data_IF_264965942100
#
_entry.id   IF_264965942100
#
_cell.length_a   1.000
_cell.length_b   1.000
_cell.length_c   1.000
_cell.angle_alpha   90.00
_cell.angle_beta   90.00
_cell.angle_gamma   90.00
#
_symmetry.space_group_name_H-M   'P 1'
#
loop_
_entity.id
_entity.type
_entity.pdbx_description
1 polymer ?
#
# COMPACT_ATOMS: atom_id res chain seq x y z
N UNK A 1 -8.99 -35.62 58.10
CA UNK A 1 -8.60 -36.94 56.64
C UNK A 1 -8.95 -35.98 55.26
N UNK A 2 -7.97 -35.53 54.66
CA UNK A 2 -8.41 -34.67 53.94
C UNK A 2 -6.98 -34.79 52.93
N UNK A 3 -7.45 -35.82 51.85
CA UNK A 3 -5.90 -35.79 50.91
C UNK A 3 -6.38 -36.83 50.15
N UNK A 4 -7.70 -36.47 49.47
CA UNK A 4 -7.96 -36.89 48.44
C UNK A 4 -8.31 -35.87 46.45
N UNK A 5 -8.54 -34.92 46.88
CA UNK A 5 -8.43 -33.87 45.64
C UNK A 5 -7.28 -33.33 44.96
N UNK A 6 -6.32 -33.92 45.23
CA UNK A 6 -4.39 -33.51 44.81
C UNK A 6 -4.44 -33.93 43.38
N UNK A 7 -4.49 -35.52 43.33
CA UNK A 7 -3.95 -36.16 42.25
C UNK A 7 -4.10 -36.41 40.67
N UNK A 8 -5.34 -35.55 40.57
CA UNK A 8 -5.87 -35.31 39.40
C UNK A 8 -5.52 -33.47 38.63
N UNK A 9 -5.05 -32.55 39.36
CA UNK A 9 -4.94 -31.51 38.84
C UNK A 9 -3.02 -31.51 38.41
N UNK A 10 -2.71 -32.88 38.73
CA UNK A 10 -0.69 -32.59 38.94
C UNK A 10 -0.94 -32.96 37.28
N UNK A 11 -1.36 -34.01 36.87
CA UNK A 11 -1.16 -34.60 35.57
C UNK A 11 -1.53 -33.26 33.93
N UNK A 12 -2.55 -32.65 34.66
CA UNK A 12 -3.22 -31.94 33.73
C UNK A 12 -2.25 -30.76 33.82
N UNK A 13 -1.94 -29.95 35.29
CA UNK A 13 -0.79 -28.89 35.15
C UNK A 13 0.71 -29.39 34.12
N UNK A 14 0.96 -30.72 34.36
CA UNK A 14 2.21 -30.79 33.66
C UNK A 14 1.60 -30.73 31.92
N UNK A 15 0.39 -31.48 31.51
CA UNK A 15 0.00 -31.05 30.09
C UNK A 15 -0.12 -29.37 29.59
N UNK A 16 -0.42 -28.71 30.53
CA UNK A 16 -0.41 -27.44 30.13
C UNK A 16 1.10 -26.53 30.23
N UNK A 17 1.81 -27.17 31.11
CA UNK A 17 3.24 -26.54 30.91
C UNK A 17 3.91 -26.81 29.96
N UNK A 18 3.95 -28.44 29.05
CA UNK A 18 4.30 -28.69 27.84
C UNK A 18 3.51 -27.79 26.89
N UNK A 19 2.29 -27.49 26.69
CA UNK A 19 1.93 -26.74 26.01
C UNK A 19 2.57 -25.41 25.94
N UNK A 20 2.53 -25.07 27.05
CA UNK A 20 2.78 -23.43 26.97
C UNK A 20 5.08 -23.69 26.07
N UNK A 21 5.41 -24.46 26.85
CA UNK A 21 6.74 -24.32 26.38
C UNK A 21 6.88 -24.85 24.64
N UNK A 22 5.99 -25.73 24.06
CA UNK A 22 5.87 -25.17 23.07
C UNK A 22 5.69 -24.55 21.88
N UNK A 23 4.53 -23.92 22.25
CA UNK A 23 4.08 -22.62 22.31
C UNK A 23 4.89 -21.42 22.21
N UNK A 24 5.72 -21.44 23.27
CA UNK A 24 6.69 -20.33 23.13
C UNK A 24 7.81 -20.81 21.98
N UNK A 25 8.10 -21.84 21.52
CA UNK A 25 8.97 -22.26 21.16
C UNK A 25 8.50 -21.98 19.51
N UNK A 26 6.95 -22.25 19.55
CA UNK A 26 6.42 -21.57 18.05
C UNK A 26 6.79 -20.20 17.91
N UNK A 27 6.39 -19.58 18.98
CA UNK A 27 6.59 -18.01 19.22
C UNK A 27 7.94 -17.55 18.83
N UNK A 28 9.03 -18.20 19.29
CA UNK A 28 10.44 -17.58 19.11
C UNK A 28 10.76 -18.48 17.67
N UNK A 29 10.32 -19.15 17.05
CA UNK A 29 10.61 -19.66 15.54
C UNK A 29 9.52 -18.81 14.94
N UNK A 30 8.69 -18.14 15.10
CA UNK A 30 8.19 -17.19 14.50
C UNK A 30 9.04 -15.80 14.48
N UNK A 31 9.33 -15.39 15.60
CA UNK A 31 9.94 -13.72 15.52
C UNK A 31 11.11 -14.01 14.66
N UNK A 32 12.15 -15.52 14.52
CA UNK A 32 13.45 -15.39 13.98
C UNK A 32 12.77 -15.26 12.32
N UNK A 33 11.81 -16.31 11.95
CA UNK A 33 11.40 -15.91 10.82
C UNK A 33 10.95 -14.69 10.13
N UNK A 34 10.56 -13.62 10.99
CA UNK A 34 10.10 -12.40 11.22
C UNK A 34 11.23 -11.66 10.71
N UNK A 35 11.67 -11.66 11.24
CA UNK A 35 13.19 -10.92 11.48
C UNK A 35 14.07 -11.08 10.43
N UNK A 36 14.09 -12.34 9.98
CA UNK A 36 15.18 -12.98 8.63
C UNK A 36 14.37 -12.58 7.37
N UNK A 37 12.85 -12.46 7.61
CA UNK A 37 12.26 -11.74 6.17
C UNK A 37 12.13 -10.04 6.42
N UNK A 38 12.07 -9.65 7.63
CA UNK A 38 12.47 -7.96 7.59
C UNK A 38 14.14 -7.79 6.83
N UNK A 39 15.00 -8.55 7.29
CA UNK A 39 16.27 -8.43 7.18
C UNK A 39 16.82 -8.46 5.45
N UNK A 40 15.88 -9.33 4.99
CA UNK A 40 15.91 -9.71 3.47
C UNK A 40 15.54 -8.38 2.84
N UNK A 41 14.26 -7.52 3.04
CA UNK A 41 13.84 -6.93 2.27
C UNK A 41 14.65 -5.48 2.87
N UNK A 42 14.93 -5.43 3.67
CA UNK A 42 15.84 -4.25 4.05
C UNK A 42 17.18 -4.80 3.08
N UNK A 43 18.20 -5.25 2.68
CA UNK A 43 18.91 -5.71 1.86
C UNK A 43 18.89 -5.35 0.79
N UNK A 44 17.46 -6.10 0.00
CA UNK A 44 16.75 -6.00 -1.42
C UNK A 44 16.81 -4.17 -1.49
N UNK A 45 16.16 -3.74 -0.46
CA UNK A 45 15.47 -2.46 -0.36
C UNK A 45 16.79 -1.30 -0.65
N UNK A 46 17.68 -1.15 0.15
CA UNK A 46 18.96 -0.72 0.43
C UNK A 46 20.02 -0.83 -0.14
N UNK A 47 20.24 -1.84 -0.94
CA UNK A 47 21.28 -2.56 -2.09
C UNK A 47 21.25 -1.38 -3.14
N UNK A 48 22.15 -0.05 -3.62
CA UNK A 48 22.88 0.68 -4.11
C UNK A 48 22.06 0.25 -6.04
N UNK A 49 22.12 -1.11 -6.17
CA UNK A 49 22.17 -1.55 -7.71
C UNK A 49 20.81 -1.55 -8.00
N UNK A 50 19.86 -2.08 -6.44
CA UNK A 50 18.14 -1.64 -6.79
C UNK A 50 17.55 -0.65 -6.83
N UNK A 51 18.24 0.59 -6.31
CA UNK A 51 17.96 2.26 -6.30
C UNK A 51 17.03 2.09 -7.41
N UNK A 52 17.40 1.88 -8.85
CA UNK A 52 16.75 2.44 -10.20
C UNK A 52 15.63 1.63 -10.80
N UNK A 53 15.25 0.66 -9.78
CA UNK A 53 14.10 -0.80 -10.54
C UNK A 53 12.91 -0.46 -9.47
N UNK A 54 12.59 0.04 -8.29
CA UNK A 54 11.46 -0.12 -7.70
C UNK A 54 10.42 1.02 -8.36
N UNK A 55 9.91 0.81 -10.01
CA UNK A 55 9.27 1.91 -10.26
C UNK A 55 8.45 0.64 -10.69
N UNK A 56 7.08 1.61 -11.16
CA UNK A 56 5.86 1.15 -12.04
C UNK A 56 5.39 1.78 -13.52
N UNK A 57 5.27 1.01 -14.56
CA UNK A 57 4.70 2.13 -15.52
C UNK A 57 3.37 2.06 -15.32
N UNK A 58 3.12 3.58 -15.88
CA UNK A 58 1.63 3.42 -16.57
C UNK A 58 0.79 2.28 -17.12
N UNK A 59 1.17 1.50 -17.65
CA UNK A 59 1.15 0.00 -19.02
C UNK A 59 0.60 -1.16 -17.70
N UNK A 60 1.65 -0.82 -16.70
CA UNK A 60 1.52 -2.06 -15.41
C UNK A 60 0.02 -1.45 -14.71
N UNK A 61 0.42 -0.39 -13.88
CA UNK A 61 -1.25 0.17 -13.62
C UNK A 61 -2.33 0.18 -14.61
N UNK A 62 -2.44 0.09 -15.85
CA UNK A 62 -3.76 0.01 -16.66
C UNK A 62 -3.95 -1.93 -16.65
N UNK A 63 -2.72 -2.97 -16.66
CA UNK A 63 -2.65 -4.24 -16.94
C UNK A 63 -3.90 -4.67 -15.48
N UNK A 64 -4.11 -3.70 -14.34
CA UNK A 64 -4.88 -4.09 -13.58
C UNK A 64 -5.99 -4.25 -13.86
N UNK A 65 -6.46 -5.22 -14.17
CA UNK A 65 -8.54 -5.49 -14.34
C UNK A 65 -9.37 -4.44 -13.09
N UNK A 66 -9.27 -4.60 -11.88
CA UNK A 66 -10.14 -3.98 -10.97
C UNK A 66 -10.02 -2.02 -11.40
N UNK A 67 -8.95 -1.32 -12.19
CA UNK A 67 -8.90 -0.44 -11.85
C UNK A 67 -9.58 0.09 -13.36
N UNK A 68 -9.74 -0.61 -14.22
CA UNK A 68 -10.28 0.08 -15.81
C UNK A 68 -11.47 1.05 -15.52
N UNK A 69 -11.63 1.39 -16.47
CA UNK A 69 -12.57 2.77 -16.91
C UNK A 69 -12.70 3.83 -15.24
N UNK A 70 -11.79 3.51 -14.34
CA UNK A 70 -11.44 4.18 -13.09
C UNK A 70 -10.55 5.44 -13.70
N UNK A 71 -10.98 6.51 -12.23
CA UNK A 71 -9.68 7.65 -12.54
C UNK A 71 -8.76 6.87 -11.19
N UNK A 72 -7.34 6.51 -11.59
CA UNK A 72 -6.58 6.41 -10.93
C UNK A 72 -5.40 7.41 -10.42
N UNK A 73 -5.36 7.55 -9.58
CA UNK A 73 -4.65 8.74 -8.86
C UNK A 73 -3.66 8.33 -8.08
N UNK A 74 -2.04 8.54 -8.55
CA UNK A 74 -0.87 7.78 -7.63
C UNK A 74 -0.74 9.11 -6.99
N UNK A 75 -0.51 8.86 -5.82
CA UNK A 75 0.41 9.39 -4.61
C UNK A 75 1.18 9.36 -4.11
N UNK A 76 2.87 10.14 -4.25
CA UNK A 76 3.72 9.51 -3.98
C UNK A 76 3.92 11.07 -2.26
N UNK A 77 4.41 10.12 -1.42
CA UNK A 77 4.56 11.56 -0.25
C UNK A 77 5.66 10.37 0.67
N UNK A 78 6.71 11.40 1.61
CA UNK A 78 7.69 10.91 2.29
C UNK A 78 6.62 10.42 3.49
N UNK A 79 7.73 9.79 4.37
CA UNK A 79 7.37 9.30 5.41
C UNK A 79 6.62 9.92 6.33
N UNK A 80 5.77 9.30 7.51
CA UNK A 80 4.60 9.92 8.17
C UNK A 80 3.58 10.99 7.26
N UNK A 81 3.70 10.78 6.15
CA UNK A 81 2.41 11.56 5.54
C UNK A 81 1.46 10.91 6.39
N UNK A 82 0.23 11.64 6.54
CA UNK A 82 -0.97 11.59 6.81
C UNK A 82 -2.14 11.46 6.07
N UNK A 83 -2.78 10.63 5.86
CA UNK A 83 -4.52 10.28 4.99
C UNK A 83 -5.56 10.15 5.82
N UNK A 84 -5.82 11.24 5.74
CA UNK A 84 -7.66 10.95 6.24
C UNK A 84 -8.89 11.18 5.15
N UNK A 85 -9.70 10.31 5.20
CA UNK A 85 -10.92 10.05 4.67
C UNK A 85 -12.24 10.27 5.30
N UNK A 86 -12.37 12.01 5.34
CA UNK A 86 -13.81 12.03 6.59
C UNK A 86 -14.62 11.11 5.62
N UNK A 87 -15.45 10.95 6.97
CA UNK A 87 -17.34 10.63 6.00
C UNK A 87 -17.73 11.11 4.75
N UNK A 88 -18.12 10.83 3.93
CA UNK A 88 -18.87 11.24 2.71
C UNK A 88 -19.99 12.40 2.95
N UNK A 89 -19.82 13.80 2.22
CA UNK A 89 -21.24 14.48 2.65
C UNK A 89 -22.17 13.65 1.57
N UNK A 90 -23.40 14.71 1.26
CA UNK A 90 -24.33 14.37 0.61
C UNK A 90 -23.76 14.74 -0.86
N UNK A 91 -22.95 15.74 -1.33
CA UNK A 91 -22.36 15.90 -2.39
C UNK A 91 -21.01 15.83 -3.25
N UNK A 92 -20.40 15.13 -1.84
CA UNK A 92 -18.95 15.48 -2.05
C UNK A 92 -18.22 14.26 -1.35
N UNK A 93 -17.25 13.46 -1.81
CA UNK A 93 -16.50 12.96 -0.77
C UNK A 93 -14.96 13.42 -1.06
N UNK A 94 -13.86 13.68 0.14
CA UNK A 94 -12.89 14.63 0.46
C UNK A 94 -11.83 13.22 0.71
N UNK A 95 -10.68 13.61 0.35
CA UNK A 95 -9.39 13.02 1.16
C UNK A 95 -8.37 13.98 1.02
N UNK A 96 -8.37 14.01 2.54
CA UNK A 96 -6.76 14.98 2.87
C UNK A 96 -5.54 14.60 2.81
N UNK A 97 -4.63 14.69 2.76
CA UNK A 97 -3.13 14.05 2.38
C UNK A 97 -2.55 15.27 3.33
N UNK A 98 -1.75 15.33 3.99
CA UNK A 98 -0.68 16.05 5.05
C UNK A 98 0.65 15.57 5.02
N UNK A 99 1.56 15.81 5.06
CA UNK A 99 2.85 15.85 4.93
C UNK A 99 3.41 17.11 5.73
N UNK A 100 4.45 16.95 6.59
CA UNK A 100 5.16 17.40 7.66
C UNK A 100 6.97 17.44 7.09
N UNK A 101 7.60 16.20 6.58
CA UNK A 101 8.61 16.33 6.05
C UNK A 101 9.05 16.26 4.79
N UNK A 102 7.88 16.75 4.26
CA UNK A 102 8.58 17.52 2.57
C UNK A 102 7.19 17.43 1.31
N UNK A 103 7.08 18.08 0.13
CA UNK A 103 6.24 18.07 -0.45
C UNK A 103 5.74 16.68 -1.03
N UNK A 104 4.07 16.50 -1.61
CA UNK A 104 3.55 15.22 -2.29
C UNK A 104 3.43 15.69 -3.06
N UNK A 105 4.19 14.12 -4.32
CA UNK A 105 4.01 14.67 -5.74
C UNK A 105 2.66 13.49 -5.79
N UNK A 106 1.61 14.28 -7.08
CA UNK A 106 0.68 13.72 -7.07
C UNK A 106 0.17 13.56 -8.91
N UNK A 107 -0.13 12.49 -9.15
CA UNK A 107 -0.07 11.90 -10.75
C UNK A 107 -1.28 11.57 -11.05
N UNK A 108 -2.09 12.01 -12.03
CA UNK A 108 -3.23 11.44 -12.73
C UNK A 108 -2.64 10.27 -13.82
N UNK A 109 -2.71 9.02 -13.29
CA UNK A 109 -2.64 8.04 -14.19
C UNK A 109 -3.41 7.84 -15.67
N UNK A 110 -3.56 8.89 -16.69
CA UNK A 110 -3.94 8.90 -17.74
C UNK A 110 -3.74 7.66 -19.03
N UNK A 111 -4.77 6.95 -19.41
CA UNK A 111 -4.08 6.50 -21.13
C UNK A 111 -3.90 7.78 -22.19
N UNK A 112 -2.84 7.77 -22.84
CA UNK A 112 -3.02 8.79 -24.06
C UNK A 112 -3.78 7.79 -24.78
N UNK A 113 -5.01 8.20 -24.54
CA UNK A 113 -6.14 7.62 -26.10
C UNK A 113 -6.10 9.00 -26.86
N UNK A 114 -4.77 8.20 -27.70
CA UNK A 114 -4.65 9.29 -29.35
C UNK A 114 -5.73 10.37 -29.68
N UNK A 115 -5.40 11.64 -29.03
CA UNK A 115 -5.67 12.80 -29.43
C UNK A 115 -5.72 13.06 -30.50
N UNK A 116 -6.61 12.71 -31.75
CA UNK A 116 -6.08 12.60 -32.95
C UNK A 116 -6.64 14.34 -32.80
N UNK A 117 -5.42 14.77 -32.75
CA UNK A 117 -5.25 16.43 -33.33
C UNK A 117 -5.98 17.26 -34.27
N UNK A 118 -7.42 17.37 -34.13
CA UNK A 118 -8.17 17.72 -35.46
C UNK A 118 -7.86 19.29 -34.73
N UNK A 119 -6.57 19.59 -35.68
CA UNK A 119 -6.14 20.95 -35.80
C UNK A 119 -7.86 21.79 -36.46
N UNK A 120 -8.52 22.28 -35.49
CA UNK A 120 -9.52 23.93 -35.91
C UNK A 120 -8.55 24.84 -37.08
N UNK A 121 -7.89 24.59 -38.10
CA UNK A 121 -7.58 25.41 -39.17
C UNK A 121 -8.54 26.75 -38.75
N UNK A 122 -7.60 27.72 -38.06
CA UNK A 122 -8.14 28.87 -38.23
C UNK A 122 -7.41 29.76 -39.06
N UNK A 123 -8.17 29.95 -40.71
CA UNK A 123 -7.88 31.42 -40.91
C UNK A 123 -8.24 31.22 -42.27
N UNK A 124 -9.37 32.22 -42.48
CA UNK A 124 -9.03 33.32 -43.73
C UNK A 124 -10.58 33.87 -43.92
N UNK A 125 -10.55 35.34 -42.71
CA UNK A 125 -11.59 36.44 -43.11
C UNK A 125 -10.84 37.16 -44.43
N UNK A 126 -11.67 37.08 -45.47
CA UNK A 126 -11.66 37.57 -46.58
C UNK A 126 -12.83 38.62 -47.07
N UNK A 127 -13.09 40.05 -46.32
CA UNK A 127 -14.11 40.70 -46.83
C UNK A 127 -13.34 41.10 -48.05
N UNK A 128 -14.32 41.66 -49.51
CA UNK A 128 -13.75 42.42 -50.16
C UNK A 128 -15.47 42.98 -50.93
N UNK A 129 -15.37 44.42 -50.42
CA UNK A 129 -16.24 45.15 -50.67
C UNK A 129 -15.92 45.73 -52.72
N UNK A 130 -16.95 45.18 -53.63
CA UNK A 130 -16.85 46.34 -54.38
C UNK A 130 -18.04 46.21 -55.71
#
# INVERSE_FOLDING_TARGET
GSDLSNFGAVPQQKKLQEELSDLSAMEDALDELIKDCAQQLFELTDDKENERYPYVTYQDIHSIQAFHEQIVIAVKAPAETRLDVPAPREDSITVHIRSTRGPIDVYLCEVEQGHSSTKASGGAGASSKD
#
